data_IF_047103252009
#
_entry.id   IF_047103252009
#
_cell.length_a   1.000
_cell.length_b   1.000
_cell.length_c   1.000
_cell.angle_alpha   90.00
_cell.angle_beta   90.00
_cell.angle_gamma   90.00
#
_symmetry.space_group_name_H-M   'P 1'
#
loop_
_entity.id
_entity.type
_entity.pdbx_description
1 polymer ?
#
# COMPACT_ATOMS: atom_id res chain seq x y z
N UNK A 1 41.92 -0.92 -3.49
CA UNK A 1 41.22 -1.51 -2.51
C UNK A 1 40.14 -0.77 -2.72
N UNK A 2 39.06 -0.90 -3.62
CA UNK A 2 37.47 -0.74 -3.73
C UNK A 2 36.69 -1.61 -2.25
N UNK A 3 36.28 -0.80 -1.31
CA UNK A 3 35.14 -1.75 -0.54
C UNK A 3 33.70 -1.70 -1.81
N UNK A 4 33.69 -2.66 -1.97
CA UNK A 4 32.60 -3.29 -2.59
C UNK A 4 31.61 -2.50 -1.52
N UNK A 5 30.80 -1.48 -1.69
CA UNK A 5 29.56 -0.98 -0.67
C UNK A 5 28.50 -1.94 -0.53
N UNK A 6 28.50 -2.29 0.55
CA UNK A 6 27.76 -3.30 0.82
C UNK A 6 25.80 -2.98 0.36
N UNK A 7 25.66 -3.88 -0.81
CA UNK A 7 24.56 -3.46 -1.44
C UNK A 7 23.15 -3.53 -0.71
N UNK A 8 23.19 -4.03 0.41
CA UNK A 8 22.10 -4.08 1.50
C UNK A 8 20.70 -3.57 0.82
N UNK A 9 19.80 -3.67 -0.26
CA UNK A 9 18.51 -3.08 0.03
C UNK A 9 17.46 -3.42 0.41
N UNK A 10 17.28 -2.01 1.48
CA UNK A 10 16.02 -2.26 2.47
C UNK A 10 14.65 -2.29 1.81
N UNK A 11 13.55 -3.09 1.51
CA UNK A 11 12.22 -2.89 1.54
C UNK A 11 11.31 -2.68 2.42
N UNK A 12 10.64 -1.87 2.97
CA UNK A 12 9.67 -1.55 3.87
C UNK A 12 8.16 -1.74 2.87
N UNK A 13 7.42 -2.35 3.11
CA UNK A 13 6.42 -2.50 2.71
C UNK A 13 5.39 -2.47 3.47
N UNK A 14 4.02 -1.32 3.89
CA UNK A 14 2.75 -1.19 4.30
C UNK A 14 1.63 -1.74 3.59
N UNK A 15 1.00 -1.82 4.45
CA UNK A 15 -0.70 -2.02 3.89
C UNK A 15 -1.50 -1.71 4.57
N UNK A 16 -2.05 -1.46 3.82
CA UNK A 16 -4.14 -0.56 4.26
C UNK A 16 -4.77 -1.60 3.90
N UNK A 17 -5.78 -1.72 5.19
CA UNK A 17 -6.48 -2.86 5.16
C UNK A 17 -8.37 -2.05 5.27
N UNK A 18 -8.90 -3.28 4.34
CA UNK A 18 -10.56 -3.02 4.90
C UNK A 18 -11.21 -2.58 5.95
N UNK A 19 -10.25 -3.15 6.93
CA UNK A 19 -11.23 -3.66 8.36
C UNK A 19 -9.66 -4.14 9.24
N UNK A 20 -10.28 -4.31 10.78
CA UNK A 20 -9.47 -5.04 11.50
C UNK A 20 -9.69 -6.83 11.74
N UNK A 21 -10.84 -6.61 11.06
CA UNK A 21 -11.41 -8.29 10.95
C UNK A 21 -10.51 -9.48 10.82
N UNK A 22 -10.95 -10.82 11.26
CA UNK A 22 -10.12 -11.73 10.48
C UNK A 22 -10.64 -11.97 8.54
N UNK A 23 -11.90 -11.45 8.47
CA UNK A 23 -12.54 -11.03 6.72
C UNK A 23 -11.51 -10.12 6.09
N UNK A 24 -10.68 -9.30 6.71
CA UNK A 24 -9.96 -8.12 6.23
C UNK A 24 -9.13 -8.33 4.77
N UNK A 25 -9.32 -7.09 4.02
CA UNK A 25 -8.36 -7.47 2.41
C UNK A 25 -7.58 -6.32 2.53
N UNK A 26 -6.47 -6.03 1.55
CA UNK A 26 -5.66 -5.39 1.24
C UNK A 26 -6.73 -4.43 0.56
N UNK A 27 -5.85 -2.40 0.93
CA UNK A 27 -6.91 -1.60 -0.61
C UNK A 27 -5.51 -0.77 -0.89
N UNK A 28 -4.77 -0.95 -0.06
CA UNK A 28 -3.42 0.08 -0.99
C UNK A 28 -2.61 -0.99 -0.44
N UNK A 29 -0.81 -1.00 -1.35
CA UNK A 29 0.45 -1.15 -0.73
C UNK A 29 0.96 -0.08 -0.87
N UNK A 30 2.16 0.26 0.23
CA UNK A 30 3.30 1.39 -0.09
C UNK A 30 4.23 0.38 -0.35
N UNK A 31 5.21 0.90 -1.11
CA UNK A 31 6.59 0.09 -0.83
C UNK A 31 7.68 1.60 -1.16
N UNK A 32 8.75 1.46 -0.22
CA UNK A 32 9.61 1.90 -0.31
C UNK A 32 10.87 1.54 -0.30
N UNK A 33 12.12 1.42 -1.51
CA UNK A 33 13.25 1.10 -1.58
C UNK A 33 14.49 1.82 -1.30
N UNK A 34 15.23 1.14 -0.08
CA UNK A 34 16.76 2.13 0.34
C UNK A 34 17.90 1.37 -0.41
N UNK A 35 18.44 1.91 -1.17
CA UNK A 35 19.23 1.58 -1.87
C UNK A 35 20.33 2.89 -1.98
N UNK A 36 22.08 2.54 -1.23
CA UNK A 36 22.91 3.61 -0.99
C UNK A 36 22.58 4.95 -0.57
N UNK A 37 21.52 4.63 0.41
CA UNK A 37 20.94 6.02 0.70
C UNK A 37 20.15 6.97 0.25
N UNK A 38 19.50 6.22 -0.80
CA UNK A 38 18.34 6.99 -1.54
C UNK A 38 17.10 6.74 -1.19
N UNK A 39 16.33 6.81 -1.06
CA UNK A 39 14.23 5.87 -0.92
C UNK A 39 13.73 6.65 -2.68
N UNK A 40 13.54 5.47 -3.02
CA UNK A 40 11.96 5.48 -3.77
C UNK A 40 10.87 5.10 -3.43
N UNK A 41 10.13 5.27 -3.00
CA UNK A 41 9.12 5.48 -2.47
C UNK A 41 8.13 5.35 -3.75
N UNK A 42 6.49 4.23 -3.98
CA UNK A 42 5.62 4.08 -4.69
C UNK A 42 4.32 3.61 -3.69
N UNK A 43 3.45 3.69 -4.32
CA UNK A 43 2.16 3.22 -3.75
C UNK A 43 0.84 2.53 -4.62
N UNK A 44 0.46 2.02 -4.66
CA UNK A 44 -0.88 1.54 -5.40
C UNK A 44 -2.22 0.94 -4.56
N UNK A 45 -3.54 1.68 -5.09
CA UNK A 45 -4.60 0.72 -4.37
C UNK A 45 -4.62 -0.47 -5.45
N UNK A 46 -5.60 -1.12 -4.54
CA UNK A 46 -5.58 -2.50 -4.63
C UNK A 46 -7.07 -2.87 -5.18
N UNK A 47 -7.06 -3.40 -6.46
CA UNK A 47 -8.79 -3.22 -6.68
C UNK A 47 -9.17 -4.70 -6.06
N UNK A 48 -10.42 -5.19 -5.26
CA UNK A 48 -11.01 -6.15 -4.72
C UNK A 48 -10.76 -7.20 -5.66
N UNK A 49 -10.73 -8.14 -4.67
CA UNK A 49 -10.86 -9.49 -5.88
C UNK A 49 -12.54 -10.08 -5.80
N UNK A 50 -12.92 -10.23 -7.02
CA UNK A 50 -14.24 -10.64 -6.38
C UNK A 50 -15.23 -11.43 -5.77
N UNK A 51 -13.85 -12.38 -5.05
CA UNK A 51 -14.68 -13.58 -3.69
C UNK A 51 -14.21 -12.94 -2.79
N UNK A 52 -13.74 -11.96 -2.35
CA UNK A 52 -13.73 -10.67 -1.24
C UNK A 52 -14.63 -10.64 -0.57
N UNK A 53 -14.83 -10.51 0.94
CA UNK A 53 -16.25 -9.96 1.69
C UNK A 53 -16.27 -8.67 1.01
N UNK A 54 -17.08 -7.65 0.36
CA UNK A 54 -17.11 -6.37 0.43
C UNK A 54 -17.98 -6.08 1.58
N UNK A 55 -18.93 -6.63 2.68
CA UNK A 55 -19.50 -6.48 3.40
C UNK A 55 -18.62 -6.12 4.75
N UNK A 56 -17.44 -6.65 4.47
CA UNK A 56 -16.35 -6.49 5.90
C UNK A 56 -15.73 -4.78 5.94
N UNK A 57 -15.87 -4.01 4.63
CA UNK A 57 -15.60 -2.50 4.85
C UNK A 57 -15.82 -2.08 6.12
N UNK A 58 -14.76 -1.41 6.69
CA UNK A 58 -15.17 -0.89 8.03
C UNK A 58 -15.10 0.71 7.73
N UNK A 59 -16.04 1.34 7.99
CA UNK A 59 -16.08 3.00 8.31
C UNK A 59 -15.18 3.44 8.87
N UNK A 60 -14.68 2.92 9.81
CA UNK A 60 -13.68 3.19 10.63
C UNK A 60 -12.22 3.19 10.01
N UNK A 61 -12.00 1.95 9.45
CA UNK A 61 -10.98 2.32 8.87
C UNK A 61 -10.58 3.18 7.57
N UNK A 62 -11.68 3.23 6.32
CA UNK A 62 -11.54 4.52 5.47
C UNK A 62 -11.67 5.96 5.90
N UNK A 63 -12.09 6.01 7.39
CA UNK A 63 -11.47 7.37 8.23
C UNK A 63 -10.41 7.59 8.46
N UNK A 64 -9.28 6.33 8.68
CA UNK A 64 -8.15 6.58 9.21
C UNK A 64 -7.31 6.53 7.70
N UNK A 65 -7.42 5.90 6.89
CA UNK A 65 -6.67 5.41 5.41
C UNK A 65 -6.91 6.80 4.83
N UNK A 66 -8.17 7.48 4.59
CA UNK A 66 -8.60 8.29 3.52
C UNK A 66 -9.09 8.24 2.48
N UNK A 67 -9.18 6.34 2.17
CA UNK A 67 -9.45 5.26 0.83
C UNK A 67 -10.57 5.25 1.35
N UNK A 68 -11.86 5.47 0.03
CA UNK A 68 -13.29 5.25 0.14
C UNK A 68 -13.24 4.06 -0.95
N UNK A 69 -14.08 2.94 -1.22
CA UNK A 69 -14.56 1.77 -1.69
C UNK A 69 -14.33 2.14 -2.88
N UNK A 70 -15.29 3.08 -3.16
CA UNK A 70 -15.51 3.49 -4.43
C UNK A 70 -13.91 4.15 -5.46
N UNK A 71 -12.55 4.35 -4.40
CA UNK A 71 -11.95 4.85 -5.06
C UNK A 71 -11.10 3.37 -5.74
N UNK A 72 -11.13 2.41 -5.23
CA UNK A 72 -10.27 0.80 -5.34
C UNK A 72 -10.80 0.58 -6.96
N UNK A 73 -11.97 0.86 -7.72
CA UNK A 73 -12.47 0.91 -8.93
C UNK A 73 -11.53 1.85 -9.97
N UNK A 74 -10.83 2.83 -9.74
CA UNK A 74 -10.32 3.87 -10.80
C UNK A 74 -9.15 3.10 -11.24
N UNK A 75 -9.13 3.37 -12.64
CA UNK A 75 -7.96 2.86 -13.08
C UNK A 75 -6.83 3.93 -13.23
N UNK A 76 -6.76 4.74 -12.54
CA UNK A 76 -5.77 6.15 -12.88
C UNK A 76 -4.75 5.47 -11.61
N UNK A 77 -3.28 5.31 -11.46
CA UNK A 77 -2.43 5.42 -10.34
C UNK A 77 -2.82 6.71 -9.86
N UNK A 78 -3.10 6.78 -7.96
CA UNK A 78 -3.08 7.40 -7.57
C UNK A 78 -1.67 8.44 -7.22
N UNK A 79 -1.38 9.70 -7.69
CA UNK A 79 -0.04 10.57 -7.61
C UNK A 79 -0.41 11.08 -5.82
N UNK A 80 1.12 10.75 -5.46
CA UNK A 80 0.94 11.29 -4.06
C UNK A 80 1.27 12.79 -4.15
N UNK A 81 1.50 13.68 -3.35
CA UNK A 81 1.61 14.73 -3.45
C UNK A 81 2.89 14.56 -2.30
N UNK A 82 4.54 14.89 -2.60
CA UNK A 82 5.02 15.44 -2.55
C UNK A 82 5.20 16.19 -1.11
#
# INVERSE_FOLDING_TARGET
MSLSADTTTLLFLDFEASSLSQNSWPIEIGCSRLINGQTVTRSSLIRPDPTWDLDDWNPAAQKVHGIALNDLHVTVPRQLST
#
